data_IF_206956111467
#
_entry.id   IF_206956111467
#
_cell.length_a   1.000
_cell.length_b   1.000
_cell.length_c   1.000
_cell.angle_alpha   90.00
_cell.angle_beta   90.00
_cell.angle_gamma   90.00
#
_symmetry.space_group_name_H-M   'P 1'
#
loop_
_entity.id
_entity.type
_entity.pdbx_description
1 polymer ?
#
# COMPACT_ATOMS: atom_id res chain seq x y z
N UNK A 1 -8.31 14.67 20.44
CA UNK A 1 -8.26 13.50 20.23
C UNK A 1 -6.82 12.85 20.23
N UNK A 2 -5.84 12.12 21.06
CA UNK A 2 -4.63 11.58 20.75
C UNK A 2 -4.51 10.20 19.57
N UNK A 3 -4.11 10.31 18.65
CA UNK A 3 -4.19 9.25 17.68
C UNK A 3 -2.74 8.52 18.06
N UNK A 4 -2.88 7.18 17.36
CA UNK A 4 -1.70 6.21 17.76
C UNK A 4 -0.14 6.83 17.56
N UNK A 5 0.84 6.72 18.27
CA UNK A 5 2.13 6.98 18.09
C UNK A 5 2.49 5.43 18.18
N UNK A 6 3.52 5.31 17.37
CA UNK A 6 4.71 4.66 17.71
C UNK A 6 5.35 3.94 16.48
N UNK A 7 6.03 2.94 15.72
CA UNK A 7 7.01 2.29 14.84
C UNK A 7 6.48 0.99 14.62
N UNK A 8 6.54 0.40 12.89
CA UNK A 8 6.38 -0.44 12.61
C UNK A 8 7.93 -0.52 11.68
N UNK A 9 8.82 -1.43 12.16
CA UNK A 9 10.15 -1.52 11.46
C UNK A 9 10.81 -2.98 11.40
N UNK A 10 11.54 -2.97 10.33
CA UNK A 10 12.17 -4.59 10.28
C UNK A 10 11.16 -5.55 10.10
N UNK A 11 10.66 -4.88 8.91
CA UNK A 11 9.04 -6.23 8.57
C UNK A 11 10.11 -7.31 6.97
N UNK A 12 9.72 -7.86 6.93
CA UNK A 12 9.97 -9.15 6.21
C UNK A 12 8.78 -9.37 5.35
N UNK A 13 8.24 -9.03 4.50
CA UNK A 13 7.12 -9.86 3.36
C UNK A 13 7.86 -11.11 2.18
N UNK A 14 8.25 -11.85 2.07
CA UNK A 14 8.75 -12.79 1.37
C UNK A 14 8.03 -14.20 0.69
N UNK A 15 8.42 -14.48 -0.53
CA UNK A 15 8.24 -15.67 -1.35
C UNK A 15 6.52 -15.83 -1.36
N UNK A 16 6.20 -14.41 -1.76
CA UNK A 16 4.39 -14.79 -1.83
C UNK A 16 3.96 -14.93 -3.60
N UNK A 17 3.10 -15.36 -3.68
CA UNK A 17 2.89 -15.81 -5.06
C UNK A 17 1.01 -15.13 -4.93
N UNK A 18 0.81 -14.12 -5.61
CA UNK A 18 -0.64 -13.59 -5.66
C UNK A 18 -1.49 -13.62 -7.44
N UNK A 19 -2.32 -14.22 -6.88
CA UNK A 19 -3.32 -13.98 -8.11
C UNK A 19 -4.66 -12.95 -7.82
N UNK A 20 -5.00 -12.11 -8.94
CA UNK A 20 -6.27 -10.95 -9.21
C UNK A 20 -6.15 -9.83 -8.16
N UNK A 21 -5.22 -10.35 -7.03
CA UNK A 21 -5.52 -9.32 -6.02
C UNK A 21 -5.03 -7.62 -6.59
N UNK A 22 -6.28 -7.19 -5.54
CA UNK A 22 -6.30 -5.63 -6.31
C UNK A 22 -4.84 -4.70 -6.35
N UNK A 23 -4.59 -4.41 -4.90
CA UNK A 23 -3.55 -3.99 -5.07
C UNK A 23 -2.22 -4.79 -4.10
N UNK A 24 -1.59 -5.66 -4.56
CA UNK A 24 -0.88 -6.50 -4.09
C UNK A 24 0.42 -6.02 -2.86
N UNK A 25 0.57 -4.89 -3.06
CA UNK A 25 1.40 -3.88 -1.70
C UNK A 25 0.88 -3.13 -1.74
N UNK A 26 0.55 -2.44 -0.45
CA UNK A 26 -0.07 -0.99 0.19
C UNK A 26 0.64 -0.73 1.47
N UNK A 27 1.48 0.35 1.30
CA UNK A 27 1.58 0.50 2.49
C UNK A 27 0.49 2.33 2.58
N UNK A 28 -0.10 2.64 3.44
CA UNK A 28 -1.08 3.52 3.69
C UNK A 28 -1.14 4.25 4.71
N UNK A 29 -0.38 5.27 5.09
CA UNK A 29 -0.01 6.21 6.62
C UNK A 29 -1.12 7.14 6.42
N UNK A 30 -2.16 6.87 5.62
CA UNK A 30 -3.92 8.02 5.96
C UNK A 30 -4.84 7.26 6.51
N UNK A 31 -4.61 5.92 6.51
CA UNK A 31 -5.65 4.83 7.09
C UNK A 31 -6.34 5.45 8.21
N UNK A 32 -7.20 5.97 7.84
CA UNK A 32 -8.76 5.91 8.67
C UNK A 32 -9.61 5.24 8.21
N UNK A 33 -10.48 5.20 9.81
CA UNK A 33 -11.02 3.96 9.94
C UNK A 33 -12.60 5.08 10.99
N UNK A 34 -12.36 6.36 10.90
CA UNK A 34 -13.07 6.91 11.96
C UNK A 34 -14.64 7.28 9.87
N UNK A 35 -15.82 7.36 10.89
CA UNK A 35 -16.75 7.73 9.87
C UNK A 35 -16.92 8.85 9.92
N UNK A 36 -16.29 9.85 10.26
CA UNK A 36 -16.09 11.55 9.64
C UNK A 36 -14.19 11.64 9.03
N UNK A 37 -14.23 11.91 8.31
CA UNK A 37 -13.01 12.43 7.83
C UNK A 37 -11.84 12.65 8.76
N UNK A 38 -11.10 11.84 8.46
CA UNK A 38 -9.37 12.35 9.52
C UNK A 38 -9.01 13.96 8.89
N UNK A 39 -8.98 14.81 9.59
CA UNK A 39 -7.58 15.82 9.05
C UNK A 39 -6.43 15.12 8.60
N UNK A 40 -6.14 16.07 7.90
CA UNK A 40 -4.36 16.14 7.59
C UNK A 40 -3.53 16.20 8.68
N UNK A 41 -3.06 14.73 9.40
CA UNK A 41 -2.15 15.01 10.39
C UNK A 41 -0.83 14.66 10.08
N UNK A 42 0.16 15.32 10.39
CA UNK A 42 1.93 15.17 10.71
C UNK A 42 1.77 14.10 11.51
N UNK A 43 1.36 14.18 12.40
CA UNK A 43 1.57 12.94 13.59
C UNK A 43 0.64 11.14 12.98
N UNK A 44 1.60 10.49 11.97
CA UNK A 44 1.49 8.97 11.77
C UNK A 44 2.92 7.94 12.51
N UNK A 45 2.22 7.07 12.77
CA UNK A 45 3.02 5.48 12.89
C UNK A 45 4.52 5.62 11.97
N UNK A 46 5.36 5.43 12.30
CA UNK A 46 6.61 5.69 11.22
C UNK A 46 6.86 4.00 11.23
N UNK A 47 6.90 4.07 9.77
CA UNK A 47 7.33 3.09 8.85
C UNK A 47 8.90 2.80 8.44
N UNK A 48 9.40 1.69 8.89
CA UNK A 48 10.92 1.35 9.07
C UNK A 48 11.74 -0.24 8.10
N UNK A 49 12.37 0.30 7.25
CA UNK A 49 12.92 -1.12 6.98
C UNK A 49 12.61 -2.38 6.86
N UNK A 50 11.64 -1.92 5.68
CA UNK A 50 10.58 -2.99 5.30
C UNK A 50 10.60 -3.55 4.15
N UNK A 51 11.30 -4.91 3.99
CA UNK A 51 11.64 -5.49 2.50
C UNK A 51 10.52 -6.47 2.19
N UNK A 52 10.07 -6.59 1.05
CA UNK A 52 9.30 -7.22 0.00
C UNK A 52 10.62 -7.96 -1.13
N UNK A 53 10.28 -9.17 -0.76
CA UNK A 53 11.41 -10.56 -1.70
C UNK A 53 10.60 -11.66 -2.44
N UNK A 54 10.71 -11.81 -3.57
CA UNK A 54 10.60 -12.79 -4.16
C UNK A 54 8.92 -12.28 -4.25
N UNK A 55 8.16 -11.45 -4.46
CA UNK A 55 7.15 -11.61 -4.78
C UNK A 55 6.23 -12.00 -6.10
N UNK A 56 5.61 -12.43 -6.46
CA UNK A 56 5.30 -12.99 -7.66
C UNK A 56 3.72 -12.94 -8.46
N UNK A 57 2.91 -12.71 -9.11
CA UNK A 57 1.92 -12.84 -9.70
C UNK A 57 1.20 -11.88 -10.79
N UNK A 58 0.08 -11.76 -9.82
CA UNK A 58 -1.27 -11.06 -10.65
C UNK A 58 -1.93 -9.95 -9.80
N UNK A 59 -2.00 -8.70 -10.45
CA UNK A 59 -2.37 -7.64 -10.24
C UNK A 59 -4.29 -7.02 -10.58
N UNK A 60 -5.53 -7.02 -10.21
CA UNK A 60 -6.33 -6.67 -10.41
C UNK A 60 -6.50 -5.51 -10.98
N UNK A 61 -5.78 -4.62 -10.43
CA UNK A 61 -5.68 -3.06 -10.86
C UNK A 61 -4.25 -2.70 -11.42
N UNK A 62 -4.15 -1.35 -12.42
CA UNK A 62 -3.21 -0.84 -13.25
C UNK A 62 -2.60 -0.49 -12.04
N UNK A 63 -2.30 -0.52 -10.70
CA UNK A 63 -2.03 0.15 -9.41
C UNK A 63 -1.33 -0.75 -8.46
N UNK A 64 -0.04 -2.04 -8.69
CA UNK A 64 -0.25 -2.69 -8.19
C UNK A 64 0.67 -2.61 -7.07
N UNK A 65 1.50 -1.53 -6.77
CA UNK A 65 2.16 -1.14 -5.68
C UNK A 65 1.56 -0.06 -5.31
N UNK A 66 1.24 0.50 -4.28
CA UNK A 66 1.08 1.95 -3.53
C UNK A 66 1.75 2.02 -2.25
N UNK A 67 2.33 3.05 -2.15
CA UNK A 67 3.72 3.26 -0.81
C UNK A 67 2.48 5.27 -0.99
N UNK A 68 1.58 5.10 0.10
CA UNK A 68 1.36 6.22 0.55
C UNK A 68 1.63 6.77 1.94
N UNK A 69 2.98 7.24 2.07
CA UNK A 69 3.18 7.78 3.23
C UNK A 69 3.15 9.48 3.15
N UNK A 70 2.64 9.71 3.90
CA UNK A 70 2.17 11.22 3.45
C UNK A 70 2.91 12.25 4.40
N UNK A 71 3.29 11.66 6.24
CA UNK A 71 3.72 12.51 7.00
C UNK A 71 5.16 13.22 6.47
N UNK A 72 5.15 14.19 6.74
CA UNK A 72 6.31 15.37 6.23
C UNK A 72 7.52 14.86 7.37
N UNK A 73 6.78 14.85 8.55
CA UNK A 73 7.22 14.82 9.89
C UNK A 73 8.03 13.55 10.14
N UNK A 74 7.11 12.25 9.51
CA UNK A 74 7.88 10.89 10.17
C UNK A 74 7.26 10.02 8.72
N UNK A 75 8.06 10.06 7.12
CA UNK A 75 8.36 9.55 6.37
C UNK A 75 8.37 8.03 6.46
N UNK A 76 7.93 7.17 5.41
CA UNK A 76 8.82 5.70 5.79
C UNK A 76 9.79 5.91 4.82
N UNK A 77 10.70 5.42 5.41
CA UNK A 77 12.08 5.30 5.08
C UNK A 77 12.84 3.80 4.81
N UNK A 78 13.80 3.40 4.08
CA UNK A 78 14.26 1.66 3.97
C UNK A 78 13.51 1.10 3.53
N UNK A 79 12.32 1.21 2.61
CA UNK A 79 11.27 0.35 1.70
C UNK A 79 11.98 -0.66 0.61
N UNK A 80 12.22 -1.65 0.90
CA UNK A 80 13.10 -2.19 -0.31
C UNK A 80 12.15 -3.68 -0.83
N UNK A 81 12.20 -3.54 -2.61
CA UNK A 81 11.71 -4.02 -3.41
C UNK A 81 13.00 -4.94 -3.82
N UNK A 82 12.64 -6.93 -3.85
CA UNK A 82 13.58 -7.20 -4.13
C UNK A 82 12.74 -8.45 -5.12
N UNK A 83 13.23 -8.57 -6.19
CA UNK A 83 12.62 -10.28 -7.14
C UNK A 83 11.21 -9.84 -6.97
N UNK A 84 10.33 -8.53 -7.26
CA UNK A 84 9.01 -8.32 -7.23
C UNK A 84 8.56 -8.54 -8.88
N UNK A 85 7.88 -9.20 -8.91
CA UNK A 85 6.83 -9.60 -10.44
C UNK A 85 5.75 -9.49 -10.19
N UNK A 86 5.43 -8.54 -10.92
CA UNK A 86 3.24 -8.32 -10.37
C UNK A 86 3.23 -7.89 -12.13
N UNK A 87 2.24 -8.74 -12.49
CA UNK A 87 1.99 -8.66 -13.71
C UNK A 87 -0.11 -8.26 -13.77
N UNK A 88 -0.65 -7.28 -14.85
CA UNK A 88 -1.69 -6.66 -14.48
C UNK A 88 -2.42 -7.93 -15.27
N UNK A 89 -3.33 -8.60 -14.70
CA UNK A 89 -4.64 -9.73 -15.07
C UNK A 89 -5.96 -9.15 -14.74
N UNK A 90 -6.59 -7.91 -15.62
CA UNK A 90 -7.49 -7.52 -16.21
C UNK A 90 -8.59 -8.51 -16.01
N UNK A 91 -9.40 -8.03 -14.71
CA UNK A 91 -10.99 -8.04 -14.77
C UNK A 91 -11.58 -6.76 -13.98
N UNK A 92 -10.91 -5.54 -14.34
CA UNK A 92 -12.14 -4.69 -13.95
C UNK A 92 -12.08 -3.43 -14.93
N UNK A 93 -11.87 -3.34 -15.98
CA UNK A 93 -12.25 -2.52 -17.07
C UNK A 93 -13.56 -1.60 -16.28
N UNK A 94 -13.39 -0.60 -15.61
CA UNK A 94 -14.56 0.05 -15.63
C UNK A 94 -15.47 0.13 -17.33
N UNK A 95 -16.09 -0.63 -17.32
CA UNK A 95 -17.32 -0.36 -18.08
C UNK A 95 -18.05 0.81 -18.28
N UNK A 96 -17.60 1.75 -19.27
CA UNK A 96 -18.18 3.05 -19.26
C UNK A 96 -19.26 2.56 -19.92
N UNK A 97 -20.65 2.45 -19.18
CA UNK A 97 -21.39 2.66 -19.21
C UNK A 97 -21.98 4.20 -19.63
N UNK A 98 -21.81 4.38 -21.15
CA UNK A 98 -22.12 5.35 -22.00
C UNK A 98 -23.44 5.08 -21.79
N UNK A 99 -23.96 5.89 -20.78
CA UNK A 99 -25.93 6.09 -21.18
C UNK A 99 -26.19 7.40 -22.53
N UNK A 100 -27.09 6.66 -23.22
CA UNK A 100 -26.38 8.22 -24.43
C UNK A 100 -28.44 8.41 -23.47
#
# INVERSE_FOLDING_TARGET
MARGRGFARSIVFQDMVMDRVRNPIIIDQNYCDSATPCEKQNSAVEVSNVLFKNIRGTSASTEAIKLSCRSTTVPCHGIALENVKLTLKGVCEKLRMRNG
#
